data_IF_294013399702
#
_entry.id   IF_294013399702
#
_cell.length_a   1.000
_cell.length_b   1.000
_cell.length_c   1.000
_cell.angle_alpha   90.00
_cell.angle_beta   90.00
_cell.angle_gamma   90.00
#
_symmetry.space_group_name_H-M   'P 1'
#
loop_
_entity.id
_entity.type
_entity.pdbx_description
1 polymer ?
#
# COMPACT_ATOMS: atom_id res chain seq x y z
N UNK A 1 31.57 47.99 11.79
CA UNK A 1 31.59 47.85 13.11
C UNK A 1 30.75 46.55 13.71
N UNK A 2 31.21 45.75 14.68
CA UNK A 2 31.30 44.77 15.15
C UNK A 2 30.02 44.48 16.34
N UNK A 3 29.01 43.94 16.50
CA UNK A 3 28.62 43.61 18.18
C UNK A 3 26.70 43.36 17.29
N UNK A 4 26.56 42.32 17.86
CA UNK A 4 26.62 40.84 18.92
C UNK A 4 25.03 40.95 19.37
N UNK A 5 24.53 40.13 19.62
CA UNK A 5 23.85 39.56 20.22
C UNK A 5 22.40 40.09 20.50
N UNK A 6 21.05 39.65 20.65
CA UNK A 6 20.26 38.40 21.54
C UNK A 6 19.36 38.40 20.82
N UNK A 7 19.42 36.67 20.73
CA UNK A 7 18.49 35.77 21.78
C UNK A 7 17.82 36.20 22.81
N UNK A 8 16.49 36.74 22.84
CA UNK A 8 15.48 37.11 23.62
C UNK A 8 13.83 37.04 22.81
N UNK A 9 13.11 36.15 23.36
CA UNK A 9 12.17 36.12 23.04
C UNK A 9 11.66 34.64 22.70
N UNK A 10 11.57 33.84 23.34
CA UNK A 10 11.00 32.60 23.74
C UNK A 10 9.61 33.64 24.12
N UNK A 11 8.56 33.46 23.76
CA UNK A 11 6.91 33.82 24.26
C UNK A 11 6.59 35.02 23.27
N UNK A 12 6.54 34.66 21.54
CA UNK A 12 4.49 35.52 21.32
C UNK A 12 4.16 34.19 20.81
N UNK A 13 3.83 33.01 20.95
CA UNK A 13 2.38 32.85 20.60
C UNK A 13 1.94 32.79 19.24
N UNK A 14 2.30 31.53 18.73
CA UNK A 14 1.04 31.11 18.06
C UNK A 14 1.49 31.18 16.81
N UNK A 15 2.34 30.23 16.06
CA UNK A 15 2.60 30.47 14.60
C UNK A 15 3.25 29.09 13.94
N UNK A 16 3.92 28.23 15.42
CA UNK A 16 4.25 26.35 14.59
C UNK A 16 3.65 25.49 15.29
N UNK A 17 2.30 25.55 15.94
CA UNK A 17 1.64 24.56 15.84
C UNK A 17 1.31 23.61 14.48
N UNK A 18 1.47 23.87 13.43
CA UNK A 18 1.55 23.35 12.15
C UNK A 18 2.79 22.31 12.32
N UNK A 19 3.01 21.54 13.26
CA UNK A 19 3.83 20.06 12.72
C UNK A 19 2.64 19.08 12.34
N UNK A 20 2.28 19.51 11.46
CA UNK A 20 1.50 18.63 10.22
C UNK A 20 1.30 16.94 10.44
N UNK A 21 0.44 16.45 11.30
CA UNK A 21 0.74 15.27 11.70
C UNK A 21 0.20 14.66 9.95
N UNK A 22 1.45 14.07 9.76
CA UNK A 22 1.18 13.62 8.25
C UNK A 22 0.20 12.44 8.83
N UNK A 23 -0.67 12.66 8.59
CA UNK A 23 -1.54 11.03 8.97
C UNK A 23 -1.31 10.25 7.25
N UNK A 24 -0.13 9.28 7.86
CA UNK A 24 0.13 8.09 6.86
C UNK A 24 -1.02 7.24 7.12
N UNK A 25 -1.94 7.89 6.23
CA UNK A 25 -3.27 6.74 5.92
C UNK A 25 -2.92 5.49 5.12
N UNK A 26 -2.75 4.63 5.27
CA UNK A 26 -2.58 3.77 4.40
C UNK A 26 -3.80 3.50 3.56
N UNK A 27 -3.49 4.22 2.62
CA UNK A 27 -4.29 4.31 1.28
C UNK A 27 -5.05 2.61 0.86
N UNK A 28 -5.80 2.79 1.80
CA UNK A 28 -6.22 1.53 0.81
C UNK A 28 -6.75 0.88 -0.29
N UNK A 29 -5.65 0.12 -0.87
CA UNK A 29 -5.24 -0.44 -2.75
C UNK A 29 -6.25 -0.75 -3.04
N UNK A 30 -7.08 -0.57 -3.83
CA UNK A 30 -8.00 -0.98 -4.76
C UNK A 30 -7.40 -2.54 -5.54
N UNK A 31 -7.92 -3.79 -4.79
CA UNK A 31 -7.81 -4.65 -4.57
C UNK A 31 -7.73 -5.44 -5.97
N UNK A 32 -9.29 -5.16 -7.11
CA UNK A 32 -9.80 -5.51 -8.35
C UNK A 32 -8.59 -4.54 -8.97
N UNK A 33 -8.36 -3.23 -8.99
CA UNK A 33 -7.54 -2.45 -9.94
C UNK A 33 -5.79 -3.31 -9.64
N UNK A 34 -5.59 -3.44 -8.73
CA UNK A 34 -4.45 -4.22 -8.81
C UNK A 34 -3.99 -5.98 -9.32
N UNK A 35 -5.30 -6.53 -9.44
CA UNK A 35 -5.63 -7.71 -10.31
C UNK A 35 -5.82 -7.79 -11.49
N UNK A 36 -5.83 -6.35 -12.07
CA UNK A 36 -6.15 -6.24 -13.84
C UNK A 36 -4.89 -5.79 -13.65
N UNK A 37 -4.09 -4.99 -12.97
CA UNK A 37 -2.90 -4.52 -13.95
C UNK A 37 -1.81 -5.73 -13.08
N UNK A 38 -1.84 -6.06 -12.53
CA UNK A 38 -0.46 -7.26 -12.20
C UNK A 38 -0.58 -8.62 -12.69
N UNK A 39 -2.11 -9.10 -12.52
CA UNK A 39 -1.84 -10.15 -12.51
C UNK A 39 -1.99 -10.63 -13.93
N UNK A 40 -2.38 -9.93 -14.68
CA UNK A 40 -2.38 -9.59 -16.31
C UNK A 40 -1.14 -9.59 -17.16
N UNK A 41 -0.09 -9.06 -16.41
CA UNK A 41 1.21 -8.69 -17.33
C UNK A 41 1.86 -10.53 -17.58
N UNK A 42 1.28 -11.72 -17.28
CA UNK A 42 1.96 -12.90 -17.90
C UNK A 42 0.90 -13.77 -18.60
N UNK A 43 -0.35 -13.51 -18.21
CA UNK A 43 -1.85 -14.38 -18.83
C UNK A 43 -3.03 -13.90 -18.14
N UNK A 44 -3.88 -14.18 -18.93
CA UNK A 44 -5.34 -13.54 -18.91
C UNK A 44 -5.71 -13.69 -17.51
N UNK A 45 -7.06 -13.61 -16.83
CA UNK A 45 -7.70 -13.73 -15.68
C UNK A 45 -8.15 -14.79 -15.58
N UNK A 46 -8.57 -15.78 -16.72
CA UNK A 46 -9.58 -17.46 -16.47
C UNK A 46 -9.55 -17.90 -15.46
N UNK A 47 -8.38 -18.16 -15.12
CA UNK A 47 -7.72 -18.98 -13.86
C UNK A 47 -8.04 -18.14 -12.65
N UNK A 48 -8.22 -16.86 -13.02
CA UNK A 48 -8.49 -16.27 -11.04
C UNK A 48 -10.43 -16.47 -11.42
N UNK A 49 -10.69 -16.26 -12.19
CA UNK A 49 -12.25 -16.03 -11.97
C UNK A 49 -13.12 -17.78 -12.14
N UNK A 50 -12.61 -18.68 -12.72
CA UNK A 50 -11.89 -20.02 -12.34
C UNK A 50 -12.33 -20.86 -10.77
N UNK A 51 -11.79 -20.00 -10.00
CA UNK A 51 -11.35 -19.98 -8.35
C UNK A 51 -12.32 -18.93 -7.56
N UNK A 52 -13.16 -18.46 -8.02
CA UNK A 52 -13.96 -17.81 -7.03
C UNK A 52 -15.00 -18.73 -6.14
N UNK A 53 -15.01 -17.66 -4.65
CA UNK A 53 -15.31 -18.78 -3.97
C UNK A 53 -14.26 -19.61 -3.18
N UNK A 54 -13.06 -19.59 -3.67
CA UNK A 54 -11.60 -20.32 -2.79
C UNK A 54 -11.56 -18.72 -1.51
N UNK A 55 -10.83 -20.04 -0.54
CA UNK A 55 -10.42 -19.37 1.00
C UNK A 55 -9.26 -18.63 0.83
N UNK A 56 -9.04 -17.91 2.04
CA UNK A 56 -7.84 -17.37 2.02
C UNK A 56 -6.49 -17.97 2.09
N UNK A 57 -6.63 -18.96 3.07
CA UNK A 57 -5.42 -20.16 2.54
C UNK A 57 -5.10 -20.63 1.25
N UNK A 58 -6.34 -20.90 0.95
CA UNK A 58 -6.15 -21.03 -0.94
C UNK A 58 -5.46 -19.77 -1.74
N UNK A 59 -5.76 -18.60 -1.51
CA UNK A 59 -5.52 -17.77 -2.25
C UNK A 59 -3.82 -17.21 -1.81
N UNK A 60 -3.65 -17.19 -0.77
CA UNK A 60 -2.09 -17.02 0.21
C UNK A 60 -1.52 -18.26 -1.04
N UNK A 61 -1.52 -19.46 -0.74
CA UNK A 61 -0.90 -20.13 -1.76
C UNK A 61 -0.50 -19.94 -3.30
N UNK A 62 -1.61 -19.59 -3.35
CA UNK A 62 -1.72 -19.08 -5.08
C UNK A 62 -0.77 -17.64 -5.64
N UNK A 63 -1.30 -16.85 -4.82
CA UNK A 63 -0.56 -15.57 -5.19
C UNK A 63 0.88 -15.44 -4.75
N UNK A 64 1.53 -16.19 -3.48
CA UNK A 64 2.89 -16.23 -3.20
C UNK A 64 3.48 -17.47 -4.40
N UNK A 65 3.05 -18.28 -4.86
CA UNK A 65 3.53 -19.07 -5.65
C UNK A 65 3.37 -17.93 -7.11
N UNK A 66 2.76 -17.22 -7.39
CA UNK A 66 2.66 -16.35 -8.55
C UNK A 66 4.28 -15.13 -8.59
N UNK A 67 3.97 -14.97 -7.00
CA UNK A 67 5.13 -13.85 -6.65
C UNK A 67 6.15 -14.53 -6.82
N UNK A 68 6.49 -15.83 -6.52
CA UNK A 68 7.72 -16.87 -6.91
C UNK A 68 7.79 -16.63 -8.04
N UNK A 69 7.45 -16.33 -9.41
CA UNK A 69 7.52 -16.61 -11.04
C UNK A 69 8.05 -14.69 -10.78
N UNK A 70 8.00 -14.17 -10.50
CA UNK A 70 7.96 -12.73 -11.20
C UNK A 70 8.52 -11.75 -9.96
N UNK A 71 9.89 -11.60 -10.27
CA UNK A 71 10.13 -10.39 -8.69
C UNK A 71 9.96 -9.31 -9.39
N UNK A 72 9.06 -8.79 -7.71
CA UNK A 72 8.21 -6.79 -7.74
C UNK A 72 7.29 -7.34 -8.77
N UNK A 73 6.38 -8.29 -8.65
CA UNK A 73 5.28 -8.15 -8.92
C UNK A 73 4.20 -7.77 -8.35
N UNK A 74 4.10 -8.02 -6.93
CA UNK A 74 3.44 -7.15 -5.68
C UNK A 74 4.47 -6.81 -4.78
N UNK A 75 4.58 -6.01 -3.88
CA UNK A 75 5.29 -5.43 -2.64
C UNK A 75 3.83 -6.18 -1.48
N UNK A 76 4.23 -5.86 -0.49
CA UNK A 76 3.24 -5.93 0.87
C UNK A 76 1.95 -5.50 1.03
N UNK A 77 1.81 -4.63 0.78
CA UNK A 77 0.44 -3.81 0.77
C UNK A 77 -0.67 -4.34 -0.42
N UNK A 78 0.07 -4.06 -1.31
CA UNK A 78 -0.34 -4.70 -2.39
C UNK A 78 -1.01 -6.47 -2.56
N UNK A 79 -0.31 -7.28 -2.17
CA UNK A 79 -0.29 -8.68 -1.97
C UNK A 79 -1.54 -8.56 -0.95
N UNK A 80 -1.51 -7.94 0.43
CA UNK A 80 -2.63 -8.42 1.28
C UNK A 80 -3.68 -7.41 0.17
N UNK A 81 -3.93 -6.20 -0.14
CA UNK A 81 -5.21 -6.03 -0.95
C UNK A 81 -5.60 -7.25 -1.62
N UNK A 82 -4.94 -7.42 -2.45
CA UNK A 82 -5.19 -8.67 -3.93
C UNK A 82 -5.79 -9.57 -3.10
N UNK A 83 -5.51 -10.33 -1.83
CA UNK A 83 -6.21 -11.30 -1.31
C UNK A 83 -6.95 -10.72 -0.38
N UNK A 84 -7.27 -9.66 -0.25
CA UNK A 84 -9.22 -9.54 0.74
C UNK A 84 -9.77 -9.35 -0.72
N UNK A 85 -9.63 -8.78 -1.89
CA UNK A 85 -10.17 -8.69 -2.72
C UNK A 85 -10.60 -10.32 -3.26
N UNK A 86 -9.37 -11.03 -3.40
CA UNK A 86 -9.31 -12.57 -4.34
C UNK A 86 -10.29 -13.33 -3.24
N UNK A 87 -10.37 -13.23 -2.05
CA UNK A 87 -11.24 -13.78 -1.03
C UNK A 87 -12.84 -13.49 -1.19
N UNK A 88 -13.38 -12.49 -1.49
CA UNK A 88 -14.68 -11.66 -1.67
C UNK A 88 -15.11 -11.80 -2.95
N UNK A 89 -14.26 -12.77 -4.35
CA UNK A 89 -14.65 -12.85 -5.02
C UNK A 89 -15.44 -14.48 -5.25
#
# INVERSE_FOLDING_TARGET
>A
MKRSIIMFGVLLLGCVLVFSAVVISAEAQNGDALVQERCTQCHNLDRVHRRAGQDMPWWERTVDRMIGKRSGLLNSPERDAVLEYLTRM
#
